data_IF_606593127385
#
_entry.id   IF_606593127385
#
_cell.length_a   1.000
_cell.length_b   1.000
_cell.length_c   1.000
_cell.angle_alpha   90.00
_cell.angle_beta   90.00
_cell.angle_gamma   90.00
#
_symmetry.space_group_name_H-M   'P 1'
#
loop_
_entity.id
_entity.type
_entity.pdbx_description
1 polymer ?
#
# COMPACT_ATOMS: atom_id res chain seq x y z
N UNK A 1 -37.97 -11.99 70.48
CA UNK A 1 -37.12 -11.10 70.02
C UNK A 1 -36.34 -12.20 68.90
N UNK A 2 -36.72 -12.05 67.85
CA UNK A 2 -35.89 -12.48 66.92
C UNK A 2 -36.25 -11.33 65.45
N UNK A 3 -35.09 -10.50 64.92
CA UNK A 3 -35.35 -9.70 63.98
C UNK A 3 -35.28 -9.98 62.04
N UNK A 4 -35.96 -9.23 61.98
CA UNK A 4 -36.15 -9.51 60.11
C UNK A 4 -35.15 -9.48 58.90
N UNK A 5 -35.02 -10.48 58.57
CA UNK A 5 -34.32 -10.66 57.48
C UNK A 5 -34.23 -9.23 56.46
N UNK A 6 -33.48 -8.35 56.62
CA UNK A 6 -33.12 -7.35 55.61
C UNK A 6 -32.42 -7.44 54.34
N UNK A 7 -32.76 -8.34 53.42
CA UNK A 7 -32.07 -8.74 51.73
C UNK A 7 -31.92 -7.69 51.28
N UNK A 8 -30.99 -6.54 51.12
CA UNK A 8 -30.45 -5.69 50.25
C UNK A 8 -29.15 -6.42 49.74
N UNK A 9 -28.87 -5.73 48.38
CA UNK A 9 -27.94 -6.19 47.31
C UNK A 9 -27.27 -7.75 46.73
N UNK A 10 -27.14 -7.03 45.80
CA UNK A 10 -26.84 -6.43 44.75
C UNK A 10 -26.82 -6.50 43.23
N UNK A 11 -27.32 -5.60 42.46
CA UNK A 11 -27.30 -5.61 40.69
C UNK A 11 -25.95 -5.99 40.67
N UNK A 12 -25.26 -6.98 40.09
CA UNK A 12 -24.10 -6.98 39.35
C UNK A 12 -24.34 -6.29 38.21
N UNK A 13 -23.51 -5.19 38.08
CA UNK A 13 -23.27 -4.24 37.30
C UNK A 13 -22.33 -5.20 36.68
N UNK A 14 -22.14 -5.66 35.14
CA UNK A 14 -21.28 -6.18 34.40
C UNK A 14 -21.10 -4.76 33.70
N UNK A 15 -20.18 -4.67 34.43
CA UNK A 15 -18.56 -3.66 33.17
C UNK A 15 -18.07 -4.87 31.93
N UNK A 16 -18.93 -4.11 31.09
CA UNK A 16 -18.56 -4.52 30.54
C UNK A 16 -16.94 -3.96 29.98
N UNK A 17 -15.95 -4.83 29.86
CA UNK A 17 -14.92 -4.84 29.45
C UNK A 17 -14.47 -4.34 28.05
N UNK A 18 -14.34 -3.35 28.23
CA UNK A 18 -13.91 -2.44 26.67
C UNK A 18 -12.65 -3.33 26.38
N UNK A 19 -12.41 -4.42 25.34
CA UNK A 19 -11.68 -5.10 24.77
C UNK A 19 -10.51 -3.75 24.59
N UNK A 20 -9.56 -3.31 25.14
CA UNK A 20 -8.71 -2.56 24.47
C UNK A 20 -8.22 -2.61 23.17
N UNK A 21 -8.69 -2.13 22.22
CA UNK A 21 -8.22 -2.43 20.75
C UNK A 21 -7.09 -2.65 20.59
N UNK A 22 -6.55 -3.94 20.22
CA UNK A 22 -4.59 -3.98 20.17
C UNK A 22 -4.59 -3.19 19.36
N UNK A 23 -3.70 -2.12 19.21
CA UNK A 23 -2.74 -1.35 18.04
C UNK A 23 -2.61 -2.18 17.01
N UNK A 24 -3.12 -2.59 15.46
CA UNK A 24 -2.71 -2.82 14.74
C UNK A 24 -1.57 -2.19 13.81
N UNK A 25 -0.26 -2.51 14.09
CA UNK A 25 -0.31 -1.82 13.09
C UNK A 25 0.41 -2.71 11.48
N UNK A 26 -0.16 -3.24 11.22
CA UNK A 26 -0.70 -4.39 10.26
C UNK A 26 -1.85 -4.84 9.86
N UNK A 27 -2.37 -5.01 8.59
CA UNK A 27 -3.77 -6.00 8.47
C UNK A 27 -3.24 -7.20 7.42
N UNK A 28 -2.70 -8.14 7.57
CA UNK A 28 -2.98 -9.61 6.82
C UNK A 28 -3.75 -9.58 5.59
N UNK A 29 -3.47 -9.52 4.58
CA UNK A 29 -4.47 -10.22 3.21
C UNK A 29 -3.32 -11.60 2.85
N UNK A 30 -4.14 -12.99 3.20
CA UNK A 30 -3.55 -13.99 2.89
C UNK A 30 -5.33 -14.74 2.49
N UNK A 31 -5.65 -14.75 1.28
CA UNK A 31 -6.75 -15.43 0.89
C UNK A 31 -6.32 -17.07 1.18
N UNK A 32 -7.04 -17.51 1.60
CA UNK A 32 -7.40 -19.51 1.97
C UNK A 32 -7.76 -20.00 0.57
N UNK A 33 -8.81 -19.12 -0.12
CA UNK A 33 -9.51 -19.96 -1.68
C UNK A 33 -8.57 -19.91 -2.65
N UNK A 34 -8.37 -20.92 -3.17
CA UNK A 34 -7.71 -21.46 -4.49
C UNK A 34 -7.83 -20.17 -5.97
N UNK A 35 -9.03 -19.77 -5.87
CA UNK A 35 -8.96 -19.43 -6.70
C UNK A 35 -8.77 -17.45 -6.67
N UNK A 36 -9.01 -17.00 -5.43
CA UNK A 36 -8.17 -15.81 -4.86
C UNK A 36 -6.57 -15.95 -4.72
N UNK A 37 -6.27 -16.96 -4.16
CA UNK A 37 -4.54 -16.79 -4.58
C UNK A 37 -4.46 -17.05 -5.99
N UNK A 38 -5.25 -17.41 -7.22
CA UNK A 38 -5.02 -17.51 -8.38
C UNK A 38 -4.33 -15.97 -9.25
N UNK A 39 -6.25 -15.27 -7.99
CA UNK A 39 -5.68 -13.52 -8.84
C UNK A 39 -4.86 -13.16 -7.80
N UNK A 40 -4.12 -13.30 -6.92
CA UNK A 40 -3.19 -12.23 -6.25
C UNK A 40 -1.82 -12.43 -6.99
N UNK A 41 -1.75 -14.43 -7.62
CA UNK A 41 -0.21 -14.86 -7.91
C UNK A 41 -0.01 -13.76 -9.10
N UNK A 42 1.22 -13.36 -8.79
CA UNK A 42 2.13 -12.42 -9.84
C UNK A 42 1.87 -11.45 -10.01
N UNK A 43 1.21 -10.61 -9.20
CA UNK A 43 0.86 -9.40 -8.92
C UNK A 43 1.63 -8.17 -9.09
N UNK A 44 0.92 -7.22 -10.47
CA UNK A 44 1.74 -6.00 -10.48
C UNK A 44 1.57 -4.79 -9.23
N UNK A 45 3.12 -3.94 -8.82
CA UNK A 45 2.38 -3.07 -7.99
C UNK A 45 1.53 -2.05 -8.62
N UNK A 46 0.76 -2.13 -9.80
CA UNK A 46 -0.07 -1.19 -10.61
C UNK A 46 -1.74 -2.12 -10.14
N UNK A 47 -1.31 -3.24 -10.32
CA UNK A 47 -3.18 -4.20 -10.20
C UNK A 47 -3.34 -4.21 -8.85
N UNK A 48 -2.19 -4.21 -7.70
CA UNK A 48 -2.36 -4.27 -6.84
C UNK A 48 -2.81 -2.76 -5.70
N UNK A 49 -2.36 -1.70 -6.28
CA UNK A 49 -2.95 -0.36 -5.51
C UNK A 49 -4.35 -0.16 -6.60
N UNK A 50 -4.81 -0.51 -7.58
CA UNK A 50 -5.68 -0.96 -8.17
C UNK A 50 -6.92 -2.04 -7.43
N UNK A 51 -6.61 -2.88 -6.86
CA UNK A 51 -7.38 -3.35 -6.11
C UNK A 51 -7.77 -2.98 -4.50
N UNK A 52 -6.45 -2.98 -3.89
CA UNK A 52 -6.36 -2.30 -3.01
C UNK A 52 -6.59 -1.27 -2.28
N UNK A 53 -6.93 0.11 -2.71
CA UNK A 53 -6.50 1.14 -2.83
C UNK A 53 -7.77 1.94 -3.58
N UNK A 54 -8.47 3.25 -3.09
CA UNK A 54 -9.16 3.89 -3.86
C UNK A 54 -8.03 4.64 -5.21
N UNK A 55 -8.89 4.49 -6.26
CA UNK A 55 -8.35 5.14 -7.34
C UNK A 55 -9.08 6.42 -7.96
N UNK A 56 -8.12 7.57 -7.90
CA UNK A 56 -8.30 8.56 -8.64
C UNK A 56 -8.29 9.23 -9.81
N UNK A 57 -8.13 10.29 -10.30
CA UNK A 57 -7.67 10.88 -11.52
C UNK A 57 -7.17 12.46 -11.13
N UNK A 58 -6.04 12.41 -11.60
CA UNK A 58 -5.70 14.10 -11.44
C UNK A 58 -5.08 14.85 -12.59
N UNK A 59 -4.61 15.96 -12.58
CA UNK A 59 -4.30 16.42 -13.55
C UNK A 59 -2.00 15.89 -13.03
N UNK A 60 -1.54 15.19 -14.16
CA UNK A 60 -0.23 15.68 -13.86
C UNK A 60 0.49 16.53 -13.89
N UNK A 61 1.94 16.61 -12.95
CA UNK A 61 2.61 17.10 -12.54
C UNK A 61 3.18 17.89 -13.77
N UNK A 62 3.87 19.21 -13.77
CA UNK A 62 4.19 19.89 -15.08
C UNK A 62 5.40 19.28 -15.01
N UNK A 63 6.25 18.79 -16.65
CA UNK A 63 7.14 18.57 -16.73
C UNK A 63 8.25 19.42 -16.25
N UNK A 64 9.37 19.58 -15.41
CA UNK A 64 10.42 20.37 -15.27
C UNK A 64 11.23 20.99 -16.57
N UNK A 65 11.46 22.15 -16.43
CA UNK A 65 12.11 22.49 -17.58
C UNK A 65 13.39 22.27 -18.17
N UNK A 66 13.40 21.77 -19.45
CA UNK A 66 14.43 21.12 -19.59
C UNK A 66 15.20 19.80 -19.54
N UNK A 67 13.87 18.74 -18.86
CA UNK A 67 14.22 17.40 -18.35
C UNK A 67 13.42 17.11 -20.06
N UNK A 68 14.05 15.96 -19.92
CA UNK A 68 13.43 14.71 -21.20
C UNK A 68 12.37 14.06 -20.09
N UNK A 69 11.49 13.74 -21.49
CA UNK A 69 10.84 12.76 -21.11
C UNK A 69 11.09 11.38 -20.57
N UNK A 70 10.57 10.68 -19.84
CA UNK A 70 11.00 9.33 -19.34
C UNK A 70 10.69 8.47 -20.62
N UNK A 71 11.23 7.38 -20.92
CA UNK A 71 10.43 6.52 -21.60
C UNK A 71 10.48 4.82 -21.46
N UNK A 72 9.75 4.64 -21.55
CA UNK A 72 8.11 4.57 -22.02
C UNK A 72 7.51 5.18 -21.66
N UNK A 73 6.44 5.89 -21.86
CA UNK A 73 5.65 7.29 -21.73
C UNK A 73 4.87 6.22 -21.00
N UNK A 74 4.18 7.26 -20.04
CA UNK A 74 2.79 6.88 -19.19
C UNK A 74 1.58 7.17 -20.39
N UNK A 75 0.57 6.48 -20.63
CA UNK A 75 -0.02 6.98 -21.78
C UNK A 75 -1.39 7.88 -20.92
N UNK A 76 -1.66 7.93 -20.18
CA UNK A 76 -2.72 8.96 -19.11
C UNK A 76 -1.64 10.53 -18.76
N UNK A 77 -0.58 10.23 -18.89
CA UNK A 77 -0.04 11.37 -18.44
C UNK A 77 0.91 11.90 -19.80
N UNK A 78 0.95 11.40 -20.91
CA UNK A 78 1.13 11.74 -22.37
C UNK A 78 0.43 12.15 -23.36
N UNK A 79 -1.12 11.51 -23.14
CA UNK A 79 -2.29 11.46 -23.98
C UNK A 79 -3.37 13.12 -23.49
N UNK A 80 -3.59 12.95 -22.72
CA UNK A 80 -4.60 13.68 -21.53
C UNK A 80 -3.92 14.71 -20.78
N UNK A 81 -2.45 14.26 -20.28
CA UNK A 81 -2.11 15.21 -18.98
C UNK A 81 -2.49 14.78 -17.28
N UNK A 82 -2.99 13.65 -17.48
CA UNK A 82 -3.78 12.94 -16.32
C UNK A 82 -2.84 11.83 -15.64
N UNK A 83 -2.88 11.54 -14.31
CA UNK A 83 -2.10 10.47 -13.44
C UNK A 83 -3.26 9.89 -12.81
N UNK A 84 -3.49 9.00 -12.80
CA UNK A 84 -3.67 8.00 -11.34
C UNK A 84 -3.24 8.32 -9.84
N UNK A 85 -4.23 8.74 -9.26
CA UNK A 85 -3.97 8.41 -7.26
C UNK A 85 -4.53 7.21 -6.45
N UNK A 86 -3.56 6.90 -5.81
CA UNK A 86 -4.33 6.36 -5.05
C UNK A 86 -4.24 6.83 -3.66
N UNK A 87 -5.20 5.94 -2.73
CA UNK A 87 -6.09 6.70 -1.31
C UNK A 87 -6.14 5.41 -0.92
N UNK A 88 -5.56 4.85 0.43
CA UNK A 88 -5.61 4.02 1.46
C UNK A 88 -4.60 3.49 2.29
N UNK A 89 -4.03 2.26 2.42
CA UNK A 89 -2.87 1.99 2.98
C UNK A 89 -1.75 1.26 2.30
N UNK A 90 -0.32 1.44 2.62
CA UNK A 90 0.80 1.64 2.20
C UNK A 90 0.82 -0.36 2.13
N UNK A 91 1.28 -0.81 0.38
CA UNK A 91 1.18 -2.23 0.95
C UNK A 91 2.89 -2.88 0.71
N UNK A 92 2.49 -3.73 1.78
CA UNK A 92 3.69 -4.93 1.87
C UNK A 92 3.32 -6.46 1.29
N UNK A 93 4.17 -6.66 -0.39
CA UNK A 93 3.83 -7.68 -0.36
C UNK A 93 5.07 -8.50 -0.45
N UNK A 94 4.53 -9.78 0.24
CA UNK A 94 5.42 -11.22 0.21
C UNK A 94 5.22 -11.80 -1.23
N UNK A 95 6.01 -11.84 -1.96
CA UNK A 95 5.90 -12.76 -3.38
C UNK A 95 7.14 -13.29 -3.29
N UNK A 96 6.77 -14.73 -4.83
CA UNK A 96 7.33 -15.45 -4.86
C UNK A 96 9.35 -15.89 -4.46
N UNK A 97 9.65 -14.18 -4.98
CA UNK A 97 11.09 -14.02 -4.71
C UNK A 97 11.32 -13.32 -3.81
N UNK A 98 10.71 -13.45 -2.90
CA UNK A 98 10.87 -13.06 -1.43
C UNK A 98 11.57 -14.10 -0.35
N UNK A 99 11.58 -15.04 -1.15
CA UNK A 99 11.19 -16.52 -0.28
C UNK A 99 13.20 -16.64 -0.87
N UNK A 100 13.84 -16.11 -2.17
CA UNK A 100 14.60 -16.16 -2.66
C UNK A 100 15.81 -15.01 -2.01
N UNK A 101 15.21 -13.39 -1.93
CA UNK A 101 16.08 -12.40 -1.83
C UNK A 101 15.66 -12.01 -0.15
N UNK A 102 14.86 -12.80 0.49
CA UNK A 102 14.16 -12.19 2.02
C UNK A 102 14.12 -11.02 2.10
N UNK A 103 13.27 -10.86 1.00
CA UNK A 103 12.81 -8.95 0.99
C UNK A 103 11.10 -9.13 0.59
N UNK A 104 10.51 -8.32 1.41
CA UNK A 104 9.36 -8.01 0.40
C UNK A 104 9.07 -6.49 -0.40
N UNK A 105 8.36 -6.85 -0.92
CA UNK A 105 8.41 -5.67 -2.01
C UNK A 105 7.32 -4.35 -1.31
N UNK A 106 7.85 -3.21 -1.18
CA UNK A 106 7.01 -2.06 -0.92
C UNK A 106 6.62 -1.37 -1.67
N UNK A 107 5.39 -1.34 -1.86
CA UNK A 107 4.05 -0.82 -2.71
C UNK A 107 3.71 1.03 -2.12
N UNK A 108 3.96 1.84 -2.38
CA UNK A 108 3.59 3.73 -2.13
C UNK A 108 2.34 3.85 -2.88
N UNK A 109 1.69 4.31 -2.10
CA UNK A 109 0.38 5.60 -3.43
C UNK A 109 1.02 6.25 -3.50
N UNK A 110 2.35 6.80 -2.95
CA UNK A 110 2.96 8.48 -3.29
C UNK A 110 3.32 8.41 -4.50
N UNK A 111 2.49 8.51 -5.50
CA UNK A 111 3.63 9.25 -6.66
C UNK A 111 3.46 10.11 -6.35
N UNK A 112 5.24 10.95 -5.92
CA UNK A 112 4.91 11.99 -5.71
C UNK A 112 4.70 12.86 -6.63
N UNK A 113 4.54 14.43 -6.17
CA UNK A 113 3.91 15.77 -6.93
C UNK A 113 5.56 15.55 -7.75
N UNK A 114 6.51 15.05 -7.83
CA UNK A 114 7.49 15.66 -8.89
C UNK A 114 7.53 14.72 -10.42
N UNK A 115 7.18 15.09 -11.42
CA UNK A 115 7.06 15.01 -12.88
C UNK A 115 8.20 13.33 -12.65
N UNK A 116 8.06 12.35 -13.25
CA UNK A 116 8.58 11.18 -13.53
C UNK A 116 8.76 10.11 -12.14
N UNK A 117 8.19 10.27 -11.32
CA UNK A 117 7.77 9.27 -10.48
C UNK A 117 6.76 8.58 -11.41
N UNK A 118 7.68 7.02 -11.37
CA UNK A 118 6.10 6.38 -11.70
C UNK A 118 5.15 5.82 -10.18
N UNK A 119 3.84 5.97 -10.92
CA UNK A 119 2.71 5.28 -10.24
C UNK A 119 3.05 4.02 -10.06
N UNK A 120 3.17 3.70 -9.03
CA UNK A 120 3.28 2.34 -8.59
C UNK A 120 4.53 1.99 -8.45
N UNK A 121 5.55 2.99 -8.23
CA UNK A 121 6.86 2.72 -7.92
C UNK A 121 7.19 1.33 -6.51
N UNK A 122 8.01 0.88 -6.70
CA UNK A 122 8.27 -0.07 -5.24
C UNK A 122 10.07 -0.40 -5.60
N UNK A 123 9.86 -0.85 -3.87
CA UNK A 123 11.23 -0.88 -3.09
C UNK A 123 11.07 -1.90 -2.40
N UNK A 124 12.34 -2.74 -2.43
CA UNK A 124 12.58 -4.33 -1.89
C UNK A 124 13.41 -3.70 -0.68
N UNK A 125 12.87 -4.67 0.67
CA UNK A 125 13.24 -4.00 1.84
C UNK A 125 13.25 -5.49 2.76
N UNK A 126 14.34 -5.90 3.71
CA UNK A 126 14.27 -6.99 4.26
C UNK A 126 13.25 -7.09 5.41
N UNK A 127 12.64 -8.76 4.74
CA UNK A 127 11.49 -8.96 6.10
C UNK A 127 11.49 -8.45 7.40
N UNK A 128 12.54 -9.14 7.48
CA UNK A 128 12.66 -8.98 9.34
C UNK A 128 12.74 -7.54 9.85
N UNK A 129 12.86 -6.57 8.72
CA UNK A 129 12.40 -5.04 9.35
C UNK A 129 11.52 -4.92 8.94
N UNK A 130 10.65 -5.35 8.14
CA UNK A 130 8.84 -4.54 8.07
C UNK A 130 8.75 -3.93 9.29
N UNK A 131 8.45 -4.34 10.28
CA UNK A 131 8.07 -3.77 11.85
C UNK A 131 8.36 -2.35 11.84
N UNK A 132 9.93 -2.43 12.19
CA UNK A 132 10.80 -1.25 12.07
C UNK A 132 10.33 -0.18 11.12
N UNK A 133 10.21 -0.23 10.35
CA UNK A 133 10.41 0.55 8.91
C UNK A 133 9.13 0.96 8.82
N UNK A 134 7.95 0.33 8.86
CA UNK A 134 6.58 0.54 9.15
C UNK A 134 6.21 1.46 10.34
N UNK A 135 6.65 1.36 11.43
CA UNK A 135 6.81 2.56 12.68
C UNK A 135 7.50 3.91 11.98
N UNK A 136 8.68 3.86 11.62
CA UNK A 136 9.78 4.94 10.64
C UNK A 136 8.59 5.69 9.79
N UNK A 137 8.15 4.92 9.18
CA UNK A 137 7.35 5.46 7.88
C UNK A 137 6.58 5.81 8.36
N UNK A 138 5.16 5.45 9.14
CA UNK A 138 4.04 5.66 9.89
C UNK A 138 4.36 6.90 10.65
N UNK A 139 5.42 6.94 11.31
CA UNK A 139 5.41 7.99 12.26
C UNK A 139 6.11 9.44 11.71
N UNK A 140 6.89 9.30 10.01
CA UNK A 140 7.44 10.60 9.32
C UNK A 140 8.64 10.17 9.38
N UNK A 141 9.33 9.99 10.63
CA UNK A 141 10.73 10.05 10.54
C UNK A 141 11.50 9.20 9.55
N UNK A 142 11.02 8.38 8.83
CA UNK A 142 11.52 8.48 7.37
C UNK A 142 10.30 8.10 6.76
N UNK A 143 11.00 8.87 5.13
CA UNK A 143 9.97 8.97 3.75
C UNK A 143 10.62 7.58 2.71
N UNK A 144 10.06 7.02 2.16
CA UNK A 144 10.59 6.36 1.11
C UNK A 144 10.53 7.93 -0.27
N UNK A 145 11.83 7.99 -0.58
CA UNK A 145 11.96 8.49 -1.64
C UNK A 145 12.95 7.97 -2.43
N UNK A 146 11.74 7.50 -3.65
CA UNK A 146 12.50 7.13 -4.96
C UNK A 146 13.41 7.43 -5.83
N UNK A 147 14.50 8.75 -5.06
CA UNK A 147 15.75 9.61 -5.27
C UNK A 147 15.29 10.44 -6.72
N UNK A 148 14.35 10.47 -7.05
CA UNK A 148 13.53 11.07 -8.55
C UNK A 148 14.60 11.42 -9.70
N UNK A 149 14.86 10.73 -10.43
CA UNK A 149 15.53 10.40 -11.46
C UNK A 149 16.65 8.83 -11.00
N UNK A 150 16.46 7.66 -11.38
CA UNK A 150 17.14 6.29 -11.32
C UNK A 150 17.08 5.78 -9.75
N UNK A 151 16.52 5.75 -9.06
CA UNK A 151 16.74 4.60 -8.06
C UNK A 151 14.99 3.14 -8.09
N UNK A 152 14.61 3.24 -9.24
CA UNK A 152 13.63 2.53 -9.23
C UNK A 152 13.79 0.84 -9.56
N UNK A 153 12.96 -0.04 -9.70
CA UNK A 153 13.33 -1.31 -10.00
C UNK A 153 13.15 -0.93 -11.62
N UNK A 154 13.94 -1.20 -12.89
CA UNK A 154 13.70 -1.06 -14.27
C UNK A 154 12.44 -1.80 -14.32
N UNK A 155 12.42 -3.19 -14.32
CA UNK A 155 11.81 -4.28 -14.82
C UNK A 155 10.45 -3.76 -14.14
N UNK A 156 10.17 -3.73 -12.99
CA UNK A 156 9.25 -3.28 -12.59
C UNK A 156 8.40 -2.39 -13.14
N UNK A 157 8.78 -0.86 -12.99
CA UNK A 157 8.57 0.25 -13.83
C UNK A 157 8.20 -0.07 -15.21
N UNK A 158 9.16 -0.58 -15.69
CA UNK A 158 8.63 -0.86 -17.28
C UNK A 158 7.34 -1.94 -17.61
N UNK A 159 7.02 -2.88 -16.71
CA UNK A 159 6.12 -3.52 -16.25
C UNK A 159 5.00 -2.89 -16.02
N UNK A 160 5.06 -1.62 -14.96
CA UNK A 160 3.87 -1.09 -15.10
C UNK A 160 3.48 -0.44 -15.84
N UNK A 161 4.31 0.36 -16.82
CA UNK A 161 3.99 1.16 -17.69
C UNK A 161 3.14 0.78 -18.87
N UNK A 162 3.76 -0.70 -19.02
CA UNK A 162 3.28 -1.47 -20.39
C UNK A 162 1.57 -1.40 -19.14
N UNK A 163 1.26 -2.04 -18.58
CA UNK A 163 0.15 -2.26 -17.84
C UNK A 163 -1.05 -1.27 -17.51
N UNK A 164 -0.81 -0.01 -16.95
CA UNK A 164 -1.01 0.93 -17.39
C UNK A 164 -1.01 1.65 -18.87
N UNK A 165 -0.51 1.10 -20.32
CA UNK A 165 -0.47 1.31 -21.45
C UNK A 165 -2.03 0.36 -22.16
N UNK A 166 -2.44 -0.75 -21.13
CA UNK A 166 -3.65 -1.33 -21.51
C UNK A 166 -4.43 -0.73 -21.30
N UNK A 167 -5.89 -1.63 -21.95
CA UNK A 167 -7.35 -1.04 -21.77
C UNK A 167 -7.89 -1.85 -20.38
N UNK A 168 -8.36 -1.52 -19.36
CA UNK A 168 -9.02 -2.23 -18.41
C UNK A 168 -9.79 -3.28 -18.97
N UNK A 169 -9.50 -4.27 -19.16
CA UNK A 169 -10.71 -5.34 -18.97
C UNK A 169 -10.80 -5.87 -17.30
N UNK A 170 -12.06 -5.33 -16.57
CA UNK A 170 -12.79 -6.14 -15.94
C UNK A 170 -13.45 -7.80 -16.32
#
# INVERSE_FOLDING_TARGET
>A
MAEPENENEGEEEEEEEEEEESLAFFSIFAPSEPREQARLTSLSNLSALRLLNGVSIRSAPSVPTGTKRIKPGNRLVDLDGLQEIYTGKMLWIYDTRSNEDQCVRLVSQQGSNLYGTATADSWRARASHITELQVNLASGAMKIDFGGLDRWDYSERKRNLEEGSKSMVF
#
